data_IF_398037963107
#
_entry.id   IF_398037963107
#
_cell.length_a   1.000
_cell.length_b   1.000
_cell.length_c   1.000
_cell.angle_alpha   90.00
_cell.angle_beta   90.00
_cell.angle_gamma   90.00
#
_symmetry.space_group_name_H-M   'P 1'
#
loop_
_entity.id
_entity.type
_entity.pdbx_description
1 polymer ?
#
# COMPACT_ATOMS: atom_id res chain seq x y z
N UNK A 1 31.28 -20.27 20.12
CA UNK A 1 30.77 -21.73 20.74
C UNK A 1 30.61 -21.84 22.01
N UNK A 2 31.44 -21.57 22.80
CA UNK A 2 31.45 -21.33 24.22
C UNK A 2 30.23 -19.93 24.91
N UNK A 3 30.34 -18.63 24.38
CA UNK A 3 29.79 -17.89 24.74
C UNK A 3 27.89 -18.62 24.83
N UNK A 4 27.59 -19.08 23.54
CA UNK A 4 26.29 -19.60 23.33
C UNK A 4 26.17 -20.65 24.75
N UNK A 5 27.44 -21.14 24.88
CA UNK A 5 26.77 -22.48 25.50
C UNK A 5 26.48 -21.86 27.52
N UNK A 6 27.38 -20.52 27.25
CA UNK A 6 26.30 -19.99 28.59
C UNK A 6 25.17 -19.44 28.52
N UNK A 7 25.13 -18.84 27.83
CA UNK A 7 23.45 -18.55 27.80
C UNK A 7 22.32 -19.39 27.61
N UNK A 8 22.61 -20.66 27.36
CA UNK A 8 22.08 -21.61 27.47
C UNK A 8 21.63 -22.12 29.13
N UNK A 9 22.65 -21.96 29.73
CA UNK A 9 22.67 -22.53 31.00
C UNK A 9 22.76 -21.41 31.92
N UNK A 10 22.20 -19.88 31.66
CA UNK A 10 21.79 -19.11 32.67
C UNK A 10 20.30 -19.53 33.27
N UNK A 11 20.28 -19.66 34.33
CA UNK A 11 18.79 -19.73 35.12
C UNK A 11 18.08 -18.95 34.65
N UNK A 12 18.70 -17.42 35.01
CA UNK A 12 18.35 -15.77 34.85
C UNK A 12 17.55 -15.69 33.60
N UNK A 13 18.28 -16.48 32.63
CA UNK A 13 17.79 -16.72 30.88
C UNK A 13 16.14 -17.33 30.94
N UNK A 14 16.60 -18.28 31.43
CA UNK A 14 15.43 -19.26 31.47
C UNK A 14 14.33 -18.85 32.12
N UNK A 15 14.10 -18.04 33.31
CA UNK A 15 13.26 -17.99 34.33
C UNK A 15 12.96 -16.16 33.62
N UNK A 16 13.08 -15.74 32.84
CA UNK A 16 12.79 -14.56 31.98
C UNK A 16 12.17 -15.02 30.83
N UNK A 17 12.28 -16.18 30.10
CA UNK A 17 11.61 -16.53 28.94
C UNK A 17 10.39 -17.52 29.89
N UNK A 18 10.50 -18.03 30.71
CA UNK A 18 9.45 -18.98 31.65
C UNK A 18 8.52 -18.08 31.92
N UNK A 19 8.66 -16.66 32.40
CA UNK A 19 7.32 -15.37 32.64
C UNK A 19 7.25 -14.76 31.73
N UNK A 20 7.94 -14.61 30.69
CA UNK A 20 7.28 -14.22 29.20
C UNK A 20 6.57 -15.19 28.80
N UNK A 21 6.42 -17.12 28.44
CA UNK A 21 5.50 -17.88 27.94
C UNK A 21 4.78 -17.91 28.86
N UNK A 22 4.59 -17.41 29.99
CA UNK A 22 3.66 -17.79 30.94
C UNK A 22 2.30 -16.34 30.59
N UNK A 23 2.98 -15.60 30.51
CA UNK A 23 2.21 -14.18 30.18
C UNK A 23 1.77 -14.57 29.20
N UNK A 24 1.94 -14.92 27.93
CA UNK A 24 1.43 -15.15 26.60
C UNK A 24 1.04 -16.81 26.25
N UNK A 25 0.86 -17.38 27.82
CA UNK A 25 0.05 -19.20 27.69
C UNK A 25 -1.27 -19.03 26.86
N UNK A 26 -2.26 -18.02 27.37
CA UNK A 26 -3.76 -18.37 27.12
C UNK A 26 -3.85 -18.22 25.41
N UNK A 27 -2.41 -17.48 24.65
CA UNK A 27 -2.27 -17.36 23.54
C UNK A 27 -1.39 -18.13 22.51
N UNK A 28 -0.97 -18.72 23.01
CA UNK A 28 -0.32 -19.17 22.62
C UNK A 28 -0.06 -19.85 20.82
N UNK A 29 -1.62 -20.32 20.91
CA UNK A 29 -1.75 -20.87 19.44
C UNK A 29 -1.82 -19.82 18.38
N UNK A 30 -2.28 -18.41 18.64
CA UNK A 30 -2.81 -17.37 17.86
C UNK A 30 -0.76 -16.89 17.78
N UNK A 31 -0.13 -16.88 18.44
CA UNK A 31 0.96 -16.07 18.54
C UNK A 31 1.96 -16.89 17.46
N UNK A 32 1.85 -18.57 17.60
CA UNK A 32 2.55 -19.55 17.04
C UNK A 32 1.71 -19.30 15.54
N UNK A 33 0.50 -19.26 15.19
CA UNK A 33 0.14 -19.20 14.06
C UNK A 33 0.54 -17.40 13.29
N UNK A 34 0.36 -16.43 14.10
CA UNK A 34 1.43 -15.48 13.57
C UNK A 34 2.94 -15.30 13.61
N UNK A 35 3.96 -16.17 14.31
CA UNK A 35 4.72 -16.49 13.74
C UNK A 35 4.99 -17.19 12.55
N UNK A 36 4.46 -18.02 12.39
CA UNK A 36 4.35 -18.88 10.95
C UNK A 36 3.79 -18.30 10.27
N UNK A 37 3.04 -17.08 9.80
CA UNK A 37 2.64 -16.81 9.08
C UNK A 37 3.70 -15.17 8.42
N UNK A 38 4.59 -14.82 9.38
CA UNK A 38 5.71 -14.11 9.06
C UNK A 38 6.87 -14.89 8.43
N UNK A 39 7.07 -16.19 9.00
CA UNK A 39 7.88 -17.10 8.59
C UNK A 39 7.42 -16.92 7.19
N UNK A 40 6.41 -17.66 6.78
CA UNK A 40 5.33 -18.07 5.13
C UNK A 40 6.00 -16.55 4.27
N UNK A 41 5.31 -15.44 4.85
CA UNK A 41 5.49 -13.96 4.34
C UNK A 41 7.00 -13.86 3.82
N UNK A 42 8.02 -13.95 4.44
CA UNK A 42 9.38 -13.51 4.42
C UNK A 42 9.97 -14.83 3.41
N UNK A 43 9.22 -16.25 3.60
CA UNK A 43 10.11 -17.01 2.75
C UNK A 43 9.33 -16.63 0.70
N UNK A 44 8.19 -16.27 1.08
CA UNK A 44 7.09 -16.21 -0.42
C UNK A 44 7.92 -14.72 -0.75
N UNK A 45 8.05 -13.38 -0.44
CA UNK A 45 8.69 -12.88 -0.06
C UNK A 45 9.86 -12.87 -0.97
N UNK A 46 10.77 -13.79 0.00
CA UNK A 46 12.09 -14.65 -0.60
C UNK A 46 12.32 -15.03 -1.78
N UNK A 47 11.28 -15.52 -1.88
CA UNK A 47 10.88 -16.53 -3.52
C UNK A 47 10.82 -15.65 -4.63
N UNK A 48 9.59 -14.48 -4.46
CA UNK A 48 9.58 -13.65 -5.00
C UNK A 48 10.92 -12.49 -5.31
N UNK A 49 11.75 -12.36 -4.67
CA UNK A 49 12.80 -11.60 -4.61
C UNK A 49 13.69 -12.49 -5.82
N UNK A 50 14.04 -13.71 -4.98
CA UNK A 50 14.82 -14.47 -6.24
C UNK A 50 14.45 -14.65 -7.40
N UNK A 51 12.58 -14.88 -7.86
CA UNK A 51 12.54 -14.85 -9.12
C UNK A 51 12.99 -13.65 -10.17
N UNK A 52 12.92 -12.28 -9.30
CA UNK A 52 13.28 -10.84 -10.47
C UNK A 52 14.75 -10.78 -10.13
N UNK A 53 15.48 -12.18 -9.47
CA UNK A 53 17.02 -11.61 -9.11
C UNK A 53 17.65 -10.42 -8.59
N UNK A 54 16.70 -9.93 -7.81
CA UNK A 54 17.07 -9.18 -6.46
C UNK A 54 17.02 -9.34 -4.92
N UNK A 55 18.04 -10.67 -4.64
CA UNK A 55 18.47 -10.75 -3.61
C UNK A 55 18.83 -9.76 -2.51
N UNK A 56 18.05 -8.94 -1.46
CA UNK A 56 18.65 -8.24 -0.94
C UNK A 56 18.36 -8.82 0.74
N UNK A 57 19.46 -8.78 1.87
CA UNK A 57 19.63 -9.18 2.86
C UNK A 57 18.36 -8.11 3.58
N UNK A 58 18.10 -7.11 3.52
CA UNK A 58 17.08 -6.26 3.98
C UNK A 58 15.39 -6.97 3.77
N UNK A 59 15.25 -7.54 2.62
CA UNK A 59 13.72 -8.36 2.72
C UNK A 59 13.90 -9.65 4.33
N UNK A 60 15.07 -10.61 4.43
CA UNK A 60 15.18 -11.23 5.90
C UNK A 60 15.21 -10.07 7.24
N UNK A 61 16.24 -9.37 7.20
CA UNK A 61 16.21 -8.15 8.32
C UNK A 61 14.75 -7.72 8.80
N UNK A 62 13.39 -7.31 7.31
CA UNK A 62 12.32 -7.14 7.75
C UNK A 62 11.22 -7.93 8.30
N UNK A 63 11.91 -8.96 8.30
CA UNK A 63 10.70 -10.29 8.84
C UNK A 63 11.09 -9.91 10.48
N UNK A 64 12.68 -10.30 10.37
CA UNK A 64 13.24 -9.86 11.78
C UNK A 64 12.97 -8.65 12.40
N UNK A 65 12.69 -7.49 12.42
CA UNK A 65 11.80 -6.33 12.74
C UNK A 65 10.64 -6.73 13.05
N UNK A 66 10.02 -7.32 12.02
CA UNK A 66 8.32 -7.53 12.07
C UNK A 66 7.92 -7.99 13.21
N UNK A 67 9.00 -9.25 13.69
CA UNK A 67 8.77 -10.02 14.76
C UNK A 67 9.11 -9.10 16.47
N UNK A 68 10.03 -8.59 16.23
CA UNK A 68 10.38 -7.67 17.26
C UNK A 68 9.42 -6.49 17.62
N UNK A 69 8.31 -6.04 16.38
CA UNK A 69 7.51 -4.97 16.60
C UNK A 69 6.64 -5.47 17.08
N UNK A 70 6.06 -6.76 16.53
CA UNK A 70 4.39 -7.46 16.86
C UNK A 70 4.52 -7.72 18.41
N UNK A 71 5.72 -8.45 18.18
CA UNK A 71 5.80 -9.14 20.08
C UNK A 71 6.27 -7.95 20.95
N UNK A 72 6.52 -6.57 20.47
CA UNK A 72 6.46 -5.57 21.48
C UNK A 72 4.82 -5.30 21.74
N UNK A 73 4.25 -5.29 20.49
CA UNK A 73 3.08 -4.79 20.99
C UNK A 73 1.87 -5.34 21.33
N UNK A 74 1.89 -6.61 20.96
CA UNK A 74 1.25 -7.79 22.29
C UNK A 74 1.48 -7.60 23.39
N UNK A 75 2.84 -7.02 23.53
CA UNK A 75 3.33 -7.21 25.33
C UNK A 75 2.71 -6.07 26.06
N UNK A 76 2.36 -4.95 25.24
CA UNK A 76 2.02 -3.62 25.69
C UNK A 76 0.72 -3.16 25.61
N UNK A 77 -0.12 -4.29 24.93
CA UNK A 77 -1.20 -4.22 24.55
C UNK A 77 -1.96 -5.41 26.26
N UNK A 78 -1.28 -6.22 26.50
CA UNK A 78 -1.15 -7.35 27.20
C UNK A 78 -1.03 -6.72 28.68
N UNK A 79 -0.12 -5.63 28.82
CA UNK A 79 0.47 -4.82 30.10
C UNK A 79 -0.78 -4.32 30.35
N UNK A 80 -1.06 -3.69 29.52
CA UNK A 80 -2.50 -2.87 29.72
C UNK A 80 -3.48 -3.55 30.28
N UNK A 81 -4.06 -4.63 29.21
CA UNK A 81 -4.80 -5.58 30.22
C UNK A 81 -5.01 -6.10 31.87
N UNK A 82 -3.46 -6.45 32.17
CA UNK A 82 -3.85 -6.96 33.55
C UNK A 82 -3.09 -5.61 34.55
N UNK A 83 -3.07 -4.53 34.07
CA UNK A 83 -3.05 -3.32 34.69
C UNK A 83 -4.51 -2.48 34.71
N UNK A 84 -5.44 -2.99 34.11
CA UNK A 84 -6.54 -2.65 34.34
C UNK A 84 -7.44 -3.88 34.81
N UNK A 85 -6.95 -5.00 35.58
CA UNK A 85 -7.79 -6.24 35.64
C UNK A 85 -9.11 -5.86 36.64
N UNK A 86 -8.25 -5.16 37.18
CA UNK A 86 -9.13 -4.77 38.82
C UNK A 86 -9.98 -4.10 38.49
N UNK A 87 -10.50 -3.55 37.51
CA UNK A 87 -11.84 -2.83 36.63
C UNK A 87 -12.53 -3.66 35.62
N UNK A 88 -11.77 -4.21 35.40
CA UNK A 88 -12.20 -5.12 33.89
C UNK A 88 -10.92 -6.29 33.56
N UNK A 89 -11.81 -7.28 33.55
CA UNK A 89 -10.99 -8.62 33.55
C UNK A 89 -11.39 -8.91 32.07
N UNK A 90 -10.73 -8.95 31.08
CA UNK A 90 -10.55 -9.22 29.54
C UNK A 90 -9.24 -9.56 28.94
N UNK A 91 -9.58 -10.16 27.88
CA UNK A 91 -7.94 -10.57 27.16
C UNK A 91 -8.62 -10.03 25.93
N UNK A 92 -9.59 -9.52 25.44
CA UNK A 92 -10.42 -8.68 23.81
C UNK A 92 -9.47 -8.15 23.28
N UNK A 93 -8.85 -7.19 24.27
CA UNK A 93 -7.68 -6.06 23.01
C UNK A 93 -6.57 -6.89 23.26
N UNK A 94 -5.94 -7.94 23.26
CA UNK A 94 -4.88 -9.12 22.96
C UNK A 94 -5.39 -10.13 22.16
N UNK A 95 -6.79 -10.53 22.18
CA UNK A 95 -6.63 -11.11 20.52
C UNK A 95 -7.24 -10.04 19.63
N UNK A 96 -7.76 -9.36 19.43
CA UNK A 96 -7.93 -8.03 18.59
C UNK A 96 -7.04 -7.96 17.97
N UNK A 97 -5.95 -7.57 18.71
CA UNK A 97 -4.75 -6.94 17.98
C UNK A 97 -4.20 -8.14 17.38
N UNK A 98 -4.00 -9.33 18.21
CA UNK A 98 -2.85 -10.22 17.29
C UNK A 98 -4.35 -10.92 16.48
N UNK A 99 -5.21 -10.94 16.61
CA UNK A 99 -6.06 -11.44 15.10
C UNK A 99 -5.35 -10.31 13.72
N UNK A 100 -6.07 -9.20 14.14
CA UNK A 100 -5.34 -7.92 13.20
C UNK A 100 -4.26 -8.29 12.67
N UNK A 101 -3.12 -8.49 13.72
CA UNK A 101 -1.60 -8.95 13.55
C UNK A 101 -1.49 -9.75 12.15
N UNK A 102 -1.88 -11.15 12.17
CA UNK A 102 -2.74 -12.45 11.88
C UNK A 102 -3.32 -12.40 10.11
N UNK A 103 -4.18 -11.30 10.25
CA UNK A 103 -5.06 -10.73 8.82
C UNK A 103 -3.80 -9.90 7.88
N UNK A 104 -3.29 -9.10 8.81
CA UNK A 104 -1.94 -8.43 7.93
C UNK A 104 -1.18 -9.35 7.58
N UNK A 105 -0.85 -9.75 8.23
CA UNK A 105 0.51 -11.12 7.72
C UNK A 105 0.31 -12.43 6.43
N UNK A 106 -1.17 -12.70 6.45
CA UNK A 106 -1.87 -12.86 5.79
C UNK A 106 -2.45 -12.52 4.57
N UNK A 107 -2.21 -11.31 4.42
CA UNK A 107 -2.80 -10.15 3.55
C UNK A 107 -0.85 -9.91 2.37
N UNK A 108 -0.56 -10.05 2.77
CA UNK A 108 1.45 -9.59 2.34
C UNK A 108 1.76 -10.84 2.30
N UNK A 109 1.50 -12.32 2.51
CA UNK A 109 1.64 -13.65 2.01
C UNK A 109 0.64 -13.59 0.99
N UNK A 110 -0.53 -13.26 0.76
CA UNK A 110 -1.44 -13.74 -0.43
C UNK A 110 -0.76 -12.49 -1.85
N UNK A 111 -0.28 -11.56 -1.21
CA UNK A 111 0.30 -10.70 -2.54
C UNK A 111 1.62 -10.76 -2.86
N UNK A 112 2.39 -11.55 -1.81
CA UNK A 112 3.25 -12.23 -2.45
C UNK A 112 3.40 -13.25 -3.81
N UNK A 113 1.89 -14.41 -3.26
CA UNK A 113 1.84 -15.13 -3.82
C UNK A 113 1.13 -14.79 -5.01
N UNK A 114 0.79 -13.75 -5.06
CA UNK A 114 -0.22 -13.29 -6.75
C UNK A 114 0.63 -12.62 -7.29
N UNK A 115 1.93 -12.13 -6.65
CA UNK A 115 3.10 -11.53 -7.39
C UNK A 115 4.06 -13.30 -7.67
N UNK A 116 3.91 -14.21 -7.26
CA UNK A 116 4.33 -15.25 -8.11
C UNK A 116 3.31 -16.34 -9.18
N UNK A 117 2.73 -15.85 -9.21
CA UNK A 117 1.78 -16.44 -10.67
C UNK A 117 0.65 -17.39 -9.80
N UNK A 118 0.48 -17.22 -8.38
CA UNK A 118 -0.42 -18.27 -8.34
C UNK A 118 -1.55 -17.58 -8.57
N UNK A 119 -2.83 -19.02 -9.08
CA UNK A 119 -4.18 -19.07 -9.32
C UNK A 119 -4.74 -18.21 -8.27
N UNK A 120 -4.81 -16.86 -7.56
CA UNK A 120 -6.27 -16.48 -6.71
C UNK A 120 -7.51 -16.47 -7.20
N UNK A 121 -8.46 -16.51 -6.43
CA UNK A 121 -9.84 -16.31 -6.58
C UNK A 121 -10.12 -14.83 -6.41
N UNK A 122 -10.69 -14.17 -7.62
CA UNK A 122 -10.83 -13.06 -8.02
C UNK A 122 -11.55 -11.89 -6.49
N UNK A 123 -12.27 -12.96 -5.74
CA UNK A 123 -12.67 -12.00 -5.01
C UNK A 123 -11.47 -11.85 -3.86
N UNK A 124 -10.42 -12.74 -3.40
CA UNK A 124 -9.16 -13.14 -2.86
C UNK A 124 -8.44 -11.76 -3.46
N UNK A 125 -7.85 -11.41 -4.81
CA UNK A 125 -7.43 -10.71 -5.82
C UNK A 125 -7.87 -9.15 -5.11
N UNK A 126 -9.37 -8.75 -5.36
CA UNK A 126 -10.52 -7.79 -4.59
C UNK A 126 -10.34 -7.23 -3.49
N UNK A 127 -10.27 -8.54 -2.58
CA UNK A 127 -9.86 -8.08 -1.12
C UNK A 127 -8.71 -7.42 -0.62
N UNK A 128 -7.71 -7.70 -1.38
CA UNK A 128 -6.07 -7.88 -1.13
C UNK A 128 -5.78 -6.20 -1.33
N UNK A 129 -6.86 -6.13 -3.03
CA UNK A 129 -6.48 -4.69 -3.60
C UNK A 129 -7.43 -3.61 -2.64
N UNK A 130 -8.44 -4.13 -1.85
CA UNK A 130 -8.94 -3.34 -1.04
C UNK A 130 -8.90 -3.05 0.41
N UNK A 131 -7.35 -3.74 0.79
CA UNK A 131 -6.73 -3.66 2.05
C UNK A 131 -6.09 -2.77 1.44
N UNK A 132 -5.58 -2.77 0.99
CA UNK A 132 -4.50 -1.32 0.18
C UNK A 132 -5.18 -0.18 0.30
N UNK A 133 -6.42 -0.27 0.27
CA UNK A 133 -7.36 0.94 0.02
C UNK A 133 -8.20 1.22 1.22
N UNK A 134 -8.22 0.31 2.39
CA UNK A 134 -8.71 0.80 3.52
C UNK A 134 -7.50 1.13 4.68
N UNK A 135 -7.36 1.94 4.43
CA UNK A 135 -5.96 2.98 5.18
C UNK A 135 -6.67 3.80 6.22
N UNK A 136 -7.96 3.76 6.88
CA UNK A 136 -8.08 4.19 7.88
C UNK A 136 -7.23 4.05 8.91
N UNK A 137 -6.80 2.61 9.55
CA UNK A 137 -5.96 2.48 10.56
C UNK A 137 -4.69 3.18 10.41
N UNK A 138 -4.10 2.84 9.24
CA UNK A 138 -2.77 2.93 8.85
C UNK A 138 -2.29 5.21 8.69
N UNK A 139 -3.40 5.83 8.22
CA UNK A 139 -3.99 7.14 8.01
C UNK A 139 -3.33 7.65 9.47
N UNK A 140 -4.06 6.92 10.67
CA UNK A 140 -4.16 7.52 12.13
C UNK A 140 -2.26 7.68 12.39
N UNK A 141 -1.78 6.41 11.94
CA UNK A 141 -0.24 6.27 12.27
C UNK A 141 0.63 6.80 11.96
N UNK A 142 0.62 6.99 10.41
CA UNK A 142 1.31 7.57 8.87
C UNK A 142 1.69 8.93 8.86
N UNK A 143 0.81 9.91 9.59
CA UNK A 143 0.71 11.36 9.25
C UNK A 143 2.38 12.07 9.17
N UNK A 144 3.02 11.49 10.18
CA UNK A 144 4.39 12.41 10.00
C UNK A 144 5.51 11.43 8.58
N UNK A 145 5.09 10.91 8.09
CA UNK A 145 6.53 10.69 6.83
C UNK A 145 5.79 10.58 5.58
N UNK A 146 4.93 10.75 5.01
CA UNK A 146 4.18 10.49 3.65
C UNK A 146 4.51 11.13 2.62
N UNK A 147 5.25 12.36 2.52
CA UNK A 147 5.79 13.61 1.72
C UNK A 147 6.72 12.85 0.54
N UNK A 148 7.22 11.14 1.05
CA UNK A 148 8.45 10.61 0.25
C UNK A 148 7.76 9.63 -0.52
N UNK A 149 6.64 8.87 0.26
CA UNK A 149 6.48 7.75 -0.44
C UNK A 149 5.68 7.43 -1.82
N UNK A 150 5.05 8.60 -2.36
CA UNK A 150 4.05 8.57 -3.25
C UNK A 150 5.27 8.73 -4.49
N UNK A 151 6.20 9.60 -4.80
CA UNK A 151 7.05 9.13 -5.69
C UNK A 151 8.04 8.25 -5.89
N UNK A 152 8.02 7.30 -4.94
CA UNK A 152 8.58 5.34 -4.96
C UNK A 152 7.28 5.29 -5.22
N UNK A 153 5.92 4.86 -5.26
CA UNK A 153 5.27 4.27 -5.86
C UNK A 153 5.07 4.03 -7.18
N UNK A 154 4.86 5.64 -7.95
CA UNK A 154 4.72 6.30 -9.00
C UNK A 154 6.09 5.49 -9.55
N UNK A 155 7.67 6.12 -9.32
CA UNK A 155 8.81 4.93 -9.52
C UNK A 155 8.31 3.52 -9.79
N UNK A 156 7.96 2.45 -8.74
CA UNK A 156 7.94 1.28 -8.93
C UNK A 156 6.96 1.11 -9.96
N UNK A 157 5.65 2.15 -9.96
CA UNK A 157 4.92 1.65 -11.42
C UNK A 157 5.22 1.77 -13.30
N UNK A 158 6.31 2.67 -13.05
CA UNK A 158 7.22 2.83 -14.16
C UNK A 158 8.00 1.47 -14.05
N UNK A 159 8.80 1.39 -13.05
CA UNK A 159 10.09 0.64 -13.17
C UNK A 159 9.47 -1.02 -13.35
N UNK A 160 8.82 -1.32 -12.89
CA UNK A 160 8.09 -3.22 -12.68
C UNK A 160 7.07 -2.90 -13.33
N UNK A 161 5.91 -1.81 -13.62
CA UNK A 161 4.44 -2.36 -14.41
C UNK A 161 4.42 -2.03 -16.01
N UNK A 162 5.13 -0.90 -16.04
CA UNK A 162 5.65 -0.56 -17.67
C UNK A 162 6.12 -1.39 -18.60
N UNK A 163 6.90 -2.15 -18.28
CA UNK A 163 7.79 -3.42 -19.01
C UNK A 163 7.23 -4.23 -19.60
N UNK A 164 5.71 -4.65 -18.46
CA UNK A 164 5.43 -5.92 -18.73
C UNK A 164 3.98 -5.78 -20.03
N UNK A 165 3.77 -4.10 -20.42
CA UNK A 165 2.88 -3.92 -21.55
C UNK A 165 3.67 -4.65 -22.90
N UNK A 166 3.04 -5.21 -23.45
CA UNK A 166 3.76 -5.30 -25.15
C UNK A 166 3.07 -5.09 -26.27
N UNK A 167 2.63 -4.05 -26.14
CA UNK A 167 2.20 -3.11 -27.41
C UNK A 167 2.60 -1.61 -26.97
N UNK A 168 4.08 -1.35 -27.17
CA UNK A 168 5.27 -0.35 -27.70
C UNK A 168 4.47 0.70 -27.65
N UNK A 169 3.61 1.26 -28.80
CA UNK A 169 2.50 2.36 -28.01
C UNK A 169 1.64 2.94 -27.47
N UNK A 170 1.00 1.93 -26.21
CA UNK A 170 0.75 1.91 -25.14
C UNK A 170 1.46 2.43 -24.11
N UNK A 171 2.46 1.88 -24.37
CA UNK A 171 3.40 1.88 -22.92
C UNK A 171 4.28 3.62 -23.32
N UNK A 172 4.80 3.62 -24.31
CA UNK A 172 4.35 5.03 -24.76
C UNK A 172 3.45 6.22 -23.78
N UNK A 173 2.24 6.42 -24.23
CA UNK A 173 1.18 7.08 -24.32
C UNK A 173 1.07 6.45 -22.56
N UNK A 174 1.10 5.56 -21.64
CA UNK A 174 1.43 5.19 -20.40
C UNK A 174 2.35 6.23 -19.92
N UNK A 175 3.70 6.10 -20.23
CA UNK A 175 4.60 6.73 -19.76
C UNK A 175 4.69 8.28 -20.17
N UNK A 176 4.33 8.75 -20.77
CA UNK A 176 3.83 9.84 -20.98
C UNK A 176 2.30 10.64 -20.02
N UNK A 177 1.24 9.57 -20.03
CA UNK A 177 0.57 10.13 -19.17
C UNK A 177 0.94 9.75 -17.51
N UNK A 178 1.59 8.61 -16.98
CA UNK A 178 2.16 8.89 -15.78
C UNK A 178 3.00 10.35 -15.61
N UNK A 179 3.72 10.46 -16.55
CA UNK A 179 4.77 11.43 -15.84
C UNK A 179 4.01 12.77 -16.10
N UNK A 180 3.21 13.21 -16.87
CA UNK A 180 2.62 14.59 -16.38
C UNK A 180 0.93 14.59 -14.90
N UNK A 181 0.78 13.33 -15.16
CA UNK A 181 -0.10 13.04 -13.40
C UNK A 181 1.11 13.36 -12.59
N UNK A 182 2.39 12.78 -12.28
CA UNK A 182 3.05 13.07 -11.28
C UNK A 182 3.55 14.70 -11.16
N UNK A 183 3.69 15.47 -12.34
CA UNK A 183 3.73 16.54 -12.33
C UNK A 183 2.65 17.57 -11.45
N UNK A 184 1.50 16.74 -12.00
CA UNK A 184 0.27 17.22 -11.32
C UNK A 184 0.49 17.28 -9.81
N UNK A 185 0.86 15.96 -9.19
CA UNK A 185 0.84 15.71 -7.82
C UNK A 185 1.71 16.59 -7.39
N UNK A 186 2.89 17.32 -7.86
CA UNK A 186 3.72 17.91 -7.50
C UNK A 186 2.58 19.65 -7.55
N UNK A 187 2.77 19.88 -8.24
CA UNK A 187 1.39 21.05 -9.08
C UNK A 187 0.64 21.25 -7.45
N UNK A 188 -0.46 20.17 -7.63
CA UNK A 188 -1.62 20.00 -6.37
C UNK A 188 -1.15 20.16 -4.71
N UNK A 189 0.06 19.25 -5.30
CA UNK A 189 0.39 19.80 -3.18
C UNK A 189 1.47 21.43 -2.99
N UNK A 190 1.86 21.51 -3.76
CA UNK A 190 2.13 23.00 -3.49
C UNK A 190 0.65 24.29 -3.97
N UNK A 191 0.04 24.19 -4.39
CA UNK A 191 -1.40 24.90 -4.37
C UNK A 191 -1.90 24.61 -3.06
N UNK A 192 -2.22 23.39 -2.56
CA UNK A 192 -2.69 23.58 -1.38
C UNK A 192 -1.61 23.59 -0.54
N UNK A 193 -0.64 23.25 -0.20
CA UNK A 193 0.08 24.29 1.01
C UNK A 193 -0.38 25.36 0.86
N UNK A 194 -0.83 25.98 0.20
CA UNK A 194 -1.08 28.02 0.43
C UNK A 194 -2.43 28.20 0.23
N UNK A 195 -3.46 27.23 0.81
CA UNK A 195 -4.78 26.79 0.48
C UNK A 195 -5.57 27.46 2.05
N UNK A 196 -5.36 27.62 2.81
CA UNK A 196 -5.20 27.90 4.58
C UNK A 196 -6.32 28.72 4.41
N UNK A 197 -7.57 28.57 4.61
CA UNK A 197 -8.76 29.59 4.90
C UNK A 197 -9.44 29.64 3.17
N UNK A 198 -9.36 28.55 2.53
CA UNK A 198 -10.28 28.70 1.10
C UNK A 198 -11.56 27.52 1.64
N UNK A 199 -12.41 28.13 0.61
CA UNK A 199 -13.60 27.38 0.67
C UNK A 199 -13.36 26.18 0.32
N UNK A 200 -15.05 25.28 0.49
CA UNK A 200 -14.41 23.58 -0.16
C UNK A 200 -14.70 23.92 -2.30
N UNK A 201 -15.19 24.77 -2.26
CA UNK A 201 -15.36 25.24 -3.22
C UNK A 201 -14.63 25.87 -4.63
N UNK A 202 -13.97 26.67 -3.71
CA UNK A 202 -12.74 27.65 -4.24
C UNK A 202 -11.37 25.73 -4.65
N UNK A 203 -11.05 25.12 -3.07
CA UNK A 203 -10.26 24.02 -3.51
C UNK A 203 -10.94 23.15 -4.52
N UNK A 204 -12.17 22.50 -4.62
CA UNK A 204 -12.84 21.76 -5.66
C UNK A 204 -12.74 22.55 -7.13
N UNK A 205 -12.61 23.68 -7.14
CA UNK A 205 -12.54 24.32 -8.12
C UNK A 205 -11.27 24.40 -9.17
N UNK A 206 -10.12 24.95 -8.14
CA UNK A 206 -8.77 24.64 -8.50
C UNK A 206 -8.27 23.59 -8.94
N UNK A 207 -8.64 22.15 -7.99
CA UNK A 207 -8.37 21.01 -8.35
C UNK A 207 -9.24 20.24 -9.71
N UNK A 208 -10.27 20.46 -9.75
CA UNK A 208 -10.54 20.00 -11.30
C UNK A 208 -10.23 20.91 -12.41
N UNK A 209 -9.84 22.47 -12.10
CA UNK A 209 -8.82 23.08 -13.34
C UNK A 209 -7.46 22.38 -13.41
N UNK A 210 -6.69 22.06 -12.39
CA UNK A 210 -5.75 21.51 -12.87
C UNK A 210 -5.31 19.93 -13.09
N UNK A 211 -6.70 19.55 -12.99
CA UNK A 211 -6.66 18.25 -13.99
C UNK A 211 -7.00 18.07 -14.90
N UNK A 212 -8.25 19.25 -15.69
CA UNK A 212 -8.20 19.09 -16.92
C UNK A 212 -7.39 19.89 -17.84
N UNK A 213 -6.48 20.92 -17.45
CA UNK A 213 -5.12 21.21 -17.51
C UNK A 213 -4.04 20.27 -17.97
N UNK A 214 -3.69 19.20 -16.84
CA UNK A 214 -3.01 18.05 -16.56
C UNK A 214 -3.49 16.95 -18.43
N UNK A 215 -4.71 16.92 -18.23
CA UNK A 215 -5.67 15.94 -19.38
C UNK A 215 -4.81 16.40 -20.54
N UNK A 216 -5.31 17.80 -20.67
CA UNK A 216 -4.92 18.62 -22.01
C UNK A 216 -3.60 18.35 -22.49
N UNK A 217 -2.76 18.86 -21.24
CA UNK A 217 -1.46 18.50 -22.01
C UNK A 217 -0.64 17.30 -21.67
N UNK A 218 -1.36 16.71 -21.51
CA UNK A 218 -1.17 14.74 -21.61
C UNK A 218 -1.39 14.19 -23.04
N UNK A 219 -2.48 15.70 -23.79
CA UNK A 219 -2.86 15.06 -25.13
C UNK A 219 -2.25 15.50 -25.89
N UNK A 220 -1.82 16.74 -25.77
CA UNK A 220 -0.83 17.60 -26.30
C UNK A 220 0.39 16.91 -26.91
N UNK A 221 1.06 16.55 -25.33
CA UNK A 221 2.58 15.79 -25.77
C UNK A 221 2.61 14.69 -26.65
N UNK A 222 1.28 13.78 -26.16
CA UNK A 222 0.68 12.69 -27.32
C UNK A 222 0.74 13.03 -28.60
N UNK A 223 0.18 14.16 -29.01
CA UNK A 223 0.05 14.53 -30.58
C UNK A 223 1.52 14.60 -30.92
N UNK A 224 2.10 15.68 -30.25
CA UNK A 224 3.84 16.27 -30.30
C UNK A 224 4.46 14.60 -30.47
N UNK A 225 4.62 13.75 -29.71
CA UNK A 225 5.14 12.25 -29.88
C UNK A 225 4.62 11.49 -30.86
N UNK A 226 4.21 11.75 -32.18
CA UNK A 226 3.44 11.54 -33.25
C UNK A 226 2.50 10.20 -32.81
N UNK A 227 1.78 10.04 -31.53
CA UNK A 227 0.81 9.16 -31.33
C UNK A 227 -0.54 9.19 -32.65
N UNK A 228 -1.11 7.98 -33.08
CA UNK A 228 -1.72 7.97 -33.68
C UNK A 228 -3.41 8.65 -33.32
N UNK A 229 -3.76 9.18 -33.64
CA UNK A 229 -5.11 9.70 -33.41
C UNK A 229 -5.90 8.72 -32.63
N UNK A 230 -6.01 7.23 -33.52
CA UNK A 230 -6.91 6.00 -33.46
C UNK A 230 -6.42 5.68 -32.24
N UNK A 231 -5.36 5.63 -31.78
CA UNK A 231 -4.58 4.83 -30.68
C UNK A 231 -4.67 5.86 -29.51
N UNK A 232 -5.00 6.85 -29.28
CA UNK A 232 -5.59 7.87 -28.35
C UNK A 232 -6.58 7.39 -28.06
N UNK A 233 -7.56 7.80 -29.17
CA UNK A 233 -9.22 7.58 -28.69
C UNK A 233 -9.26 6.27 -28.56
N UNK A 234 -8.92 5.19 -28.53
CA UNK A 234 -9.66 4.17 -27.99
C UNK A 234 -8.51 4.42 -27.00
N UNK A 235 -7.61 4.43 -26.35
CA UNK A 235 -7.08 4.41 -25.00
C UNK A 235 -7.99 5.36 -24.08
N UNK A 236 -8.37 6.59 -24.11
CA UNK A 236 -9.28 7.20 -23.40
C UNK A 236 -10.83 6.68 -23.59
N UNK A 237 -11.36 6.14 -24.59
CA UNK A 237 -12.99 5.67 -24.60
C UNK A 237 -12.76 4.27 -23.64
N UNK A 238 -11.83 3.63 -23.49
CA UNK A 238 -11.56 2.29 -22.16
C UNK A 238 -11.66 2.91 -20.96
N UNK A 239 -10.61 3.97 -20.84
CA UNK A 239 -10.51 4.51 -19.74
C UNK A 239 -11.40 5.30 -18.74
N UNK A 240 -12.15 5.80 -19.80
CA UNK A 240 -13.17 6.50 -19.92
C UNK A 240 -13.91 6.96 -18.30
N UNK A 241 -15.10 5.32 -18.21
CA UNK A 241 -15.39 5.06 -16.97
C UNK A 241 -14.81 4.81 -15.23
N UNK A 242 -13.38 4.74 -15.73
CA UNK A 242 -12.59 5.51 -14.34
C UNK A 242 -12.00 5.52 -13.87
N UNK A 243 -11.91 7.08 -14.95
CA UNK A 243 -11.12 8.82 -15.00
C UNK A 243 -12.77 9.50 -14.50
N UNK A 244 -14.04 9.04 -15.05
CA UNK A 244 -14.98 9.47 -14.09
C UNK A 244 -15.17 9.18 -12.77
N UNK A 245 -15.49 8.26 -12.83
CA UNK A 245 -15.62 7.79 -10.96
C UNK A 245 -14.48 8.26 -10.58
N UNK A 246 -13.15 8.48 -10.89
CA UNK A 246 -11.90 9.14 -10.51
C UNK A 246 -12.60 10.79 -10.29
N UNK A 247 -13.12 11.46 -10.87
CA UNK A 247 -13.72 12.71 -10.91
C UNK A 247 -14.67 12.76 -10.14
N UNK A 248 -15.30 11.73 -9.72
CA UNK A 248 -16.98 12.32 -9.16
C UNK A 248 -16.29 11.96 -7.41
N UNK A 249 -15.16 10.75 -7.50
CA UNK A 249 -14.47 10.81 -6.14
C UNK A 249 -13.89 11.91 -5.41
N UNK A 250 -13.45 12.75 -6.50
CA UNK A 250 -12.68 14.11 -6.25
C UNK A 250 -13.40 15.25 -5.58
N UNK A 251 -14.90 15.09 -6.39
CA UNK A 251 -15.97 16.08 -5.92
C UNK A 251 -16.16 15.77 -4.55
N UNK A 252 -16.55 14.46 -4.36
CA UNK A 252 -17.01 14.20 -2.56
C UNK A 252 -15.45 14.44 -1.42
N UNK A 253 -14.26 14.06 -2.36
CA UNK A 253 -12.93 14.77 -1.38
C UNK A 253 -12.78 16.33 -1.20
N UNK A 254 -13.20 16.91 -2.05
CA UNK A 254 -12.95 18.27 -1.94
C UNK A 254 -14.67 18.71 -1.23
N UNK A 255 -15.51 18.27 -1.19
CA UNK A 255 -16.95 18.97 -0.37
C UNK A 255 -16.44 18.22 0.52
N UNK A 256 -16.21 17.77 0.93
CA UNK A 256 -15.38 16.98 2.46
C UNK A 256 -15.40 18.00 3.57
N UNK A 257 -15.62 17.48 5.06
CA UNK A 257 -15.13 18.48 6.56
C UNK A 257 -13.54 18.23 6.93
N UNK A 258 -12.89 17.34 5.78
CA UNK A 258 -11.84 17.09 6.55
C UNK A 258 -10.50 18.00 6.46
N UNK A 259 -9.32 18.19 6.89
CA UNK A 259 -8.34 18.55 6.63
C UNK A 259 -7.36 19.15 5.28
N UNK A 260 -7.28 20.18 5.22
CA UNK A 260 -6.66 20.20 3.50
C UNK A 260 -5.42 19.42 3.20
N UNK A 261 -4.63 18.90 4.28
CA UNK A 261 -3.87 17.34 3.94
C UNK A 261 -4.05 16.32 4.04
N UNK A 262 -5.16 16.01 4.56
CA UNK A 262 -6.26 15.14 4.41
C UNK A 262 -7.03 14.43 3.10
N UNK A 263 -7.16 15.72 2.35
CA UNK A 263 -7.81 15.69 0.95
C UNK A 263 -7.06 15.72 0.46
N UNK A 264 -5.53 16.53 0.18
CA UNK A 264 -4.45 16.20 -0.65
C UNK A 264 -3.66 14.81 -0.99
N UNK A 265 -4.25 14.18 0.46
CA UNK A 265 -3.70 12.44 0.71
C UNK A 265 -4.63 11.86 -0.45
N UNK A 266 -5.98 11.93 0.44
CA UNK A 266 -6.82 10.95 -0.72
C UNK A 266 -7.22 11.13 -1.84
N UNK A 267 -6.65 12.53 -2.47
CA UNK A 267 -6.68 12.91 -4.16
C UNK A 267 -5.23 11.94 -4.59
N UNK A 268 -4.57 12.48 -4.20
CA UNK A 268 -2.82 11.37 -4.53
C UNK A 268 -3.13 9.76 -4.62
N UNK A 269 -3.94 9.24 -3.75
CA UNK A 269 -4.29 7.88 -3.52
C UNK A 269 -5.24 7.45 -4.29
N UNK A 270 -6.37 8.32 -4.64
CA UNK A 270 -6.55 7.71 -5.80
C UNK A 270 -6.53 7.84 -7.05
N UNK A 271 -5.29 8.70 -7.22
CA UNK A 271 -4.81 8.88 -8.74
C UNK A 271 -3.66 7.76 -8.53
N UNK A 272 -3.17 7.41 -7.71
CA UNK A 272 -1.88 6.31 -8.12
C UNK A 272 -3.17 5.22 -8.51
N UNK A 273 -4.42 4.80 -7.53
CA UNK A 273 -5.14 3.78 -7.82
C UNK A 273 -5.20 3.52 -9.17
N UNK A 274 -5.90 4.93 -10.15
CA UNK A 274 -6.74 5.39 -11.06
C UNK A 274 -5.00 4.70 -12.13
N UNK A 275 -3.95 5.25 -11.96
CA UNK A 275 -2.76 4.53 -12.70
C UNK A 275 -2.19 3.53 -12.62
N UNK A 276 -2.14 2.63 -11.53
CA UNK A 276 -2.00 1.10 -11.36
C UNK A 276 -2.88 0.35 -12.35
N UNK A 277 -4.46 1.07 -12.05
CA UNK A 277 -5.97 -0.16 -12.65
C UNK A 277 -5.30 0.63 -13.95
N UNK A 278 -4.78 1.30 -14.74
CA UNK A 278 -4.76 1.44 -16.27
C UNK A 278 -3.79 1.07 -16.77
N UNK A 279 -2.44 0.81 -15.47
CA UNK A 279 -1.54 -0.06 -15.93
C UNK A 279 -1.63 -1.25 -16.39
N UNK A 280 -2.32 -1.68 -15.13
CA UNK A 280 -2.66 -3.34 -15.26
C UNK A 280 -3.73 -3.75 -16.45
N UNK A 281 -4.68 -2.67 -16.67
CA UNK A 281 -5.35 -2.92 -18.11
C UNK A 281 -4.89 -2.91 -19.59
N UNK A 282 -3.87 -2.59 -19.53
CA UNK A 282 -2.80 -2.08 -20.36
C UNK A 282 -2.13 -3.58 -20.39
N UNK A 283 -1.45 -3.85 -19.43
CA UNK A 283 -1.26 -4.97 -19.59
C UNK A 283 -1.99 -6.90 -20.04
N UNK A 284 -2.88 -6.59 -19.77
CA UNK A 284 -4.22 -7.75 -19.98
C UNK A 284 -4.85 -7.31 -21.47
N UNK A 285 -4.90 -6.32 -21.87
CA UNK A 285 -5.55 -5.92 -23.30
C UNK A 285 -4.80 -5.43 -24.39
N UNK A 286 -3.55 -5.31 -24.62
CA UNK A 286 -3.70 -5.68 -26.60
C UNK A 286 -2.87 -7.08 -26.65
N UNK A 287 -3.58 -7.86 -26.15
CA UNK A 287 -3.09 -9.63 -26.59
C UNK A 287 -4.10 -10.30 -26.72
N UNK A 288 -5.59 -9.75 -26.95
CA UNK A 288 -6.81 -10.64 -27.41
C UNK A 288 -7.69 -9.90 -28.16
N UNK A 289 -7.26 -8.70 -28.72
CA UNK A 289 -8.68 -7.99 -29.73
C UNK A 289 -7.56 -7.64 -30.78
N UNK A 290 -6.72 -7.97 -31.03
CA UNK A 290 -5.91 -7.99 -32.52
C UNK A 290 -5.98 -9.21 -33.28
#
# INVERSE_FOLDING_TARGET
MQELYKLENAWYVKIIFAAITTLFAPFKLALLVLCAMIIIDTITGCIYAARIKRLNSRGLRRGLDKILVYSICILVVRLLEIGVQEIFSTTLLTEFITAYLILTESFSALENLNSLGAPLPLRIKKIILANIKNDTLRQIVIEDENKKNYNDEISDIKQYCLPNINDENIKRVMLIMINEWTKFINILDKELDEAEGYSNDLILCKVLSLVEATKKTTRDIWIDEGISKNYMERFMIYHKVRLDKYLTELEFICESSDSIEKKKKLIIEKLIILMYITVSDSQKSISEEL
#
